data_IF_169715244405
#
_entry.id   IF_169715244405
#
_cell.length_a   1.000
_cell.length_b   1.000
_cell.length_c   1.000
_cell.angle_alpha   90.00
_cell.angle_beta   90.00
_cell.angle_gamma   90.00
#
_symmetry.space_group_name_H-M   'P 1'
#
loop_
_entity.id
_entity.type
_entity.pdbx_description
1 polymer ?
#
# COMPACT_ATOMS: atom_id res chain seq x y z
N UNK A 1 -30.04 -43.79 -14.53
CA UNK A 1 -31.66 -43.49 -14.10
C UNK A 1 -32.63 -44.89 -14.00
N UNK A 2 -32.93 -44.99 -13.24
CA UNK A 2 -33.97 -46.10 -13.58
C UNK A 2 -35.02 -46.18 -12.80
N UNK A 3 -36.61 -46.56 -13.27
CA UNK A 3 -37.52 -46.70 -13.10
C UNK A 3 -37.91 -48.30 -12.76
N UNK A 4 -38.42 -47.81 -11.89
CA UNK A 4 -39.53 -49.38 -11.68
C UNK A 4 -40.97 -49.44 -12.06
N UNK A 5 -41.24 -50.55 -12.85
CA UNK A 5 -42.71 -50.19 -13.24
C UNK A 5 -43.62 -51.30 -12.58
N UNK A 6 -44.72 -50.79 -12.04
CA UNK A 6 -46.05 -52.25 -11.20
C UNK A 6 -46.88 -52.21 -11.89
N UNK A 7 -47.02 -53.25 -12.66
CA UNK A 7 -48.05 -53.76 -14.04
C UNK A 7 -47.93 -55.28 -14.52
N UNK A 8 -49.28 -55.32 -14.97
CA UNK A 8 -48.77 -56.53 -15.71
C UNK A 8 -48.20 -57.65 -16.87
N UNK A 9 -47.66 -58.03 -16.22
CA UNK A 9 -45.95 -58.11 -17.60
C UNK A 9 -47.00 -58.40 -18.92
N UNK A 10 -48.50 -59.01 -19.30
CA UNK A 10 -49.09 -58.98 -20.30
C UNK A 10 -50.15 -57.80 -20.21
N UNK A 11 -49.77 -56.78 -21.26
CA UNK A 11 -50.74 -55.78 -21.73
C UNK A 11 -50.47 -54.83 -22.60
N UNK A 12 -50.74 -53.91 -23.04
CA UNK A 12 -50.62 -52.74 -24.05
C UNK A 12 -49.70 -51.25 -22.99
N UNK A 13 -50.33 -51.72 -21.36
CA UNK A 13 -49.41 -50.27 -20.62
C UNK A 13 -48.06 -50.30 -20.58
N UNK A 14 -47.76 -51.99 -19.98
CA UNK A 14 -46.18 -52.00 -20.03
C UNK A 14 -45.39 -51.88 -21.52
N UNK A 15 -46.31 -51.81 -22.77
CA UNK A 15 -45.72 -51.68 -24.03
C UNK A 15 -45.44 -50.02 -24.11
N UNK A 16 -46.75 -49.44 -23.55
CA UNK A 16 -46.42 -47.89 -23.95
C UNK A 16 -45.67 -47.15 -22.83
N UNK A 17 -45.60 -47.84 -21.42
CA UNK A 17 -44.56 -46.93 -20.62
C UNK A 17 -43.13 -47.25 -21.42
N UNK A 18 -42.73 -48.76 -21.80
CA UNK A 18 -41.40 -48.61 -22.59
C UNK A 18 -40.84 -48.34 -23.39
N UNK A 19 -42.16 -47.81 -24.01
CA UNK A 19 -41.69 -47.17 -25.56
C UNK A 19 -41.79 -45.22 -25.36
N UNK A 20 -42.04 -44.95 -24.95
CA UNK A 20 -42.51 -43.82 -24.34
C UNK A 20 -40.95 -43.31 -23.08
N UNK A 21 -40.83 -44.15 -22.15
CA UNK A 21 -39.35 -44.34 -22.01
C UNK A 21 -38.17 -43.88 -22.73
N UNK A 22 -38.07 -45.14 -22.80
CA UNK A 22 -37.01 -45.12 -24.40
C UNK A 22 -37.08 -44.38 -25.47
N UNK A 23 -37.85 -43.54 -26.20
CA UNK A 23 -38.16 -43.03 -27.08
C UNK A 23 -37.28 -41.69 -26.18
N UNK A 24 -38.48 -41.51 -25.14
CA UNK A 24 -37.69 -39.73 -24.71
C UNK A 24 -36.83 -39.84 -23.99
N UNK A 25 -36.03 -40.85 -23.41
CA UNK A 25 -34.49 -40.82 -22.80
C UNK A 25 -34.06 -42.51 -23.44
N UNK A 26 -33.27 -42.48 -24.22
CA UNK A 26 -32.79 -44.11 -24.42
C UNK A 26 -32.16 -44.54 -23.44
N UNK A 27 -31.12 -43.85 -22.58
CA UNK A 27 -30.50 -44.57 -21.63
C UNK A 27 -30.86 -44.96 -20.25
N UNK A 28 -32.49 -44.90 -20.22
CA UNK A 28 -33.10 -45.05 -19.14
C UNK A 28 -33.13 -46.62 -18.59
N UNK A 29 -32.60 -47.50 -17.64
CA UNK A 29 -33.16 -48.31 -16.80
C UNK A 29 -34.41 -48.49 -16.61
N UNK A 30 -35.08 -49.96 -16.82
CA UNK A 30 -36.46 -49.65 -16.48
C UNK A 30 -36.39 -51.70 -16.39
N UNK A 31 -36.95 -51.81 -14.68
CA UNK A 31 -37.24 -52.62 -14.00
C UNK A 31 -38.67 -52.98 -13.81
N UNK A 32 -39.31 -53.99 -14.60
CA UNK A 32 -41.00 -54.35 -14.38
C UNK A 32 -40.57 -55.35 -12.81
N UNK A 33 -42.03 -54.86 -12.16
CA UNK A 33 -42.00 -55.89 -11.50
C UNK A 33 -43.49 -56.78 -11.95
N UNK A 34 -43.66 -57.51 -12.00
CA UNK A 34 -44.99 -58.17 -12.86
C UNK A 34 -45.98 -58.74 -11.69
N UNK A 35 -46.81 -58.19 -11.57
CA UNK A 35 -47.70 -58.25 -10.83
C UNK A 35 -49.24 -58.80 -11.26
N UNK A 36 -50.43 -59.17 -10.92
CA UNK A 36 -51.56 -59.08 -11.14
C UNK A 36 -52.60 -58.03 -11.14
N UNK A 37 -53.26 -57.66 -11.89
CA UNK A 37 -53.79 -56.41 -12.10
C UNK A 37 -55.40 -56.68 -11.94
N UNK A 38 -55.61 -57.94 -11.41
CA UNK A 38 -57.05 -58.46 -11.52
C UNK A 38 -57.44 -59.10 -10.95
N UNK A 39 -58.49 -59.65 -10.21
CA UNK A 39 -58.76 -60.62 -9.10
C UNK A 39 -58.66 -60.71 -8.07
N UNK A 40 -58.82 -61.35 -7.13
CA UNK A 40 -59.09 -61.07 -5.64
C UNK A 40 -57.09 -61.34 -4.87
N UNK A 41 -56.37 -62.14 -5.82
CA UNK A 41 -55.07 -61.94 -5.44
C UNK A 41 -54.34 -60.39 -5.83
N UNK A 42 -55.19 -59.43 -6.52
CA UNK A 42 -54.28 -58.75 -7.21
C UNK A 42 -53.52 -57.87 -6.38
N UNK A 43 -54.26 -56.62 -5.30
CA UNK A 43 -54.07 -56.32 -4.80
C UNK A 43 -53.29 -56.73 -3.80
N UNK A 44 -52.71 -57.95 -3.21
CA UNK A 44 -51.55 -58.64 -2.18
C UNK A 44 -50.33 -58.41 -3.18
N UNK A 45 -50.70 -59.20 -4.69
CA UNK A 45 -49.79 -58.62 -5.39
C UNK A 45 -48.98 -57.45 -5.67
N UNK A 46 -49.76 -56.53 -6.11
CA UNK A 46 -48.95 -54.81 -6.23
C UNK A 46 -48.71 -54.19 -5.13
N UNK A 47 -49.14 -54.56 -3.54
CA UNK A 47 -48.34 -53.90 -2.23
C UNK A 47 -47.05 -54.58 -2.34
N UNK A 48 -47.02 -56.08 -2.48
CA UNK A 48 -46.03 -56.76 -2.38
C UNK A 48 -44.68 -56.55 -3.39
N UNK A 49 -45.14 -55.99 -4.92
CA UNK A 49 -44.08 -55.55 -5.67
C UNK A 49 -43.80 -54.07 -5.33
N UNK A 50 -44.74 -53.53 -4.83
CA UNK A 50 -44.44 -51.93 -4.00
C UNK A 50 -43.25 -51.54 -3.30
N UNK A 51 -43.73 -52.71 -2.36
CA UNK A 51 -42.94 -53.12 -1.09
C UNK A 51 -41.23 -53.40 -1.34
N UNK A 52 -41.02 -54.35 -2.50
CA UNK A 52 -39.88 -55.52 -2.75
C UNK A 52 -39.28 -53.60 -3.30
N UNK A 53 -39.77 -53.30 -4.26
CA UNK A 53 -39.18 -52.30 -5.10
C UNK A 53 -38.75 -51.15 -4.32
N UNK A 54 -39.29 -50.81 -3.40
CA UNK A 54 -38.95 -49.67 -1.83
C UNK A 54 -37.82 -50.32 -1.52
N UNK A 55 -37.20 -51.27 -1.02
CA UNK A 55 -36.23 -52.04 -0.80
C UNK A 55 -34.88 -51.59 -1.49
N UNK A 56 -34.74 -51.42 -2.71
CA UNK A 56 -33.94 -51.14 -3.53
C UNK A 56 -33.46 -49.75 -3.56
N UNK A 57 -31.58 -49.51 -3.21
CA UNK A 57 -31.39 -48.29 -3.79
C UNK A 57 -31.16 -47.87 -4.93
N UNK A 58 -31.08 -48.99 -6.30
CA UNK A 58 -30.85 -48.76 -7.06
C UNK A 58 -32.23 -48.06 -8.30
N UNK A 59 -33.39 -47.43 -7.77
CA UNK A 59 -34.47 -47.30 -8.61
C UNK A 59 -35.12 -45.84 -7.94
N UNK A 60 -34.89 -44.66 -9.28
CA UNK A 60 -35.44 -43.21 -8.69
C UNK A 60 -36.54 -43.19 -8.82
N UNK A 61 -37.72 -44.02 -9.61
CA UNK A 61 -39.03 -43.43 -8.83
C UNK A 61 -39.76 -45.26 -9.33
N UNK A 62 -41.21 -45.04 -8.93
CA UNK A 62 -42.12 -46.13 -9.78
C UNK A 62 -43.02 -45.82 -10.41
N UNK A 63 -43.52 -46.66 -11.13
CA UNK A 63 -45.08 -46.27 -12.08
C UNK A 63 -45.79 -47.46 -11.69
N UNK A 64 -46.82 -46.87 -11.29
CA UNK A 64 -47.71 -48.11 -10.70
C UNK A 64 -49.00 -47.77 -11.26
N UNK A 65 -49.28 -48.54 -12.54
CA UNK A 65 -50.74 -48.76 -13.40
C UNK A 65 -50.98 -50.03 -13.84
N UNK A 66 -51.76 -49.60 -14.95
CA UNK A 66 -52.79 -50.55 -15.51
C UNK A 66 -52.97 -49.90 -16.99
N UNK A 67 -53.39 -51.05 -17.89
CA UNK A 67 -53.78 -50.39 -19.57
C UNK A 67 -55.04 -51.21 -19.43
N UNK A 68 -56.18 -49.99 -19.45
CA UNK A 68 -57.32 -50.44 -20.11
C UNK A 68 -58.51 -51.47 -19.30
N UNK A 69 -59.64 -51.70 -19.26
CA UNK A 69 -60.45 -52.32 -18.55
C UNK A 69 -61.91 -51.80 -17.99
N UNK A 70 -62.79 -52.38 -17.08
CA UNK A 70 -63.82 -52.05 -16.80
C UNK A 70 -63.38 -51.51 -15.12
N UNK A 71 -64.10 -50.75 -14.58
CA UNK A 71 -64.10 -50.14 -13.73
C UNK A 71 -64.15 -50.77 -12.28
N UNK A 72 -64.53 -52.18 -12.65
CA UNK A 72 -64.46 -53.71 -11.31
C UNK A 72 -63.14 -53.95 -11.41
N UNK A 73 -62.16 -54.18 -12.86
CA UNK A 73 -61.07 -54.35 -12.25
C UNK A 73 -60.20 -52.89 -12.30
N UNK A 74 -60.02 -51.85 -11.85
CA UNK A 74 -59.25 -50.99 -10.64
C UNK A 74 -59.67 -50.83 -9.80
N UNK A 75 -60.46 -52.12 -8.94
CA UNK A 75 -60.85 -51.73 -7.81
C UNK A 75 -59.41 -52.48 -6.21
N UNK A 76 -58.83 -53.63 -6.95
CA UNK A 76 -57.75 -53.54 -6.61
C UNK A 76 -57.09 -52.32 -6.08
N UNK A 77 -56.67 -51.35 -6.90
CA UNK A 77 -56.14 -50.06 -6.45
C UNK A 77 -56.99 -49.55 -5.64
N UNK A 78 -57.95 -50.06 -4.90
CA UNK A 78 -58.84 -48.89 -4.03
C UNK A 78 -58.85 -49.85 -2.44
N UNK A 79 -57.99 -50.90 -2.59
CA UNK A 79 -57.91 -51.71 -1.59
C UNK A 79 -56.79 -51.03 -0.24
N UNK A 80 -57.11 -51.07 1.22
CA UNK A 80 -56.29 -50.32 1.87
C UNK A 80 -54.70 -50.99 2.08
N UNK A 81 -54.68 -52.52 1.63
CA UNK A 81 -53.00 -52.48 1.42
C UNK A 81 -52.19 -51.98 0.56
N UNK A 82 -53.00 -52.13 -1.16
CA UNK A 82 -51.88 -50.78 -1.84
C UNK A 82 -51.97 -49.37 -1.58
N UNK A 83 -52.89 -49.10 -0.82
CA UNK A 83 -53.44 -47.40 -0.46
C UNK A 83 -52.16 -47.41 0.35
N UNK A 84 -51.68 -47.99 1.52
CA UNK A 84 -50.91 -47.74 2.19
C UNK A 84 -49.41 -48.84 1.93
N UNK A 85 -49.49 -49.50 0.88
CA UNK A 85 -47.96 -49.69 0.38
C UNK A 85 -47.89 -48.27 -0.05
N UNK A 86 -48.85 -47.76 -1.32
CA UNK A 86 -48.35 -46.59 -1.88
C UNK A 86 -47.84 -45.21 -0.73
N UNK A 87 -48.87 -44.73 -0.02
CA UNK A 87 -48.30 -43.97 0.93
C UNK A 87 -46.80 -43.77 1.97
N UNK A 88 -46.79 -45.54 2.18
CA UNK A 88 -45.42 -45.56 2.76
C UNK A 88 -44.48 -46.13 1.96
N UNK A 89 -44.25 -46.06 0.95
CA UNK A 89 -43.54 -45.70 -0.59
C UNK A 89 -42.20 -44.99 0.11
N UNK A 90 -41.01 -44.98 -0.14
CA UNK A 90 -39.74 -44.69 -0.02
C UNK A 90 -39.18 -43.87 -1.43
N UNK A 91 -39.70 -44.25 -2.62
CA UNK A 91 -39.69 -43.70 -3.89
C UNK A 91 -40.59 -43.30 -3.98
N UNK A 92 -40.75 -41.86 -5.17
CA UNK A 92 -42.11 -41.33 -5.49
C UNK A 92 -42.79 -41.82 -6.41
N UNK A 93 -43.85 -41.71 -6.35
CA UNK A 93 -44.99 -43.04 -7.58
C UNK A 93 -45.72 -42.29 -8.36
N UNK A 94 -45.69 -42.61 -9.20
CA UNK A 94 -46.83 -42.13 -10.33
C UNK A 94 -47.99 -42.97 -10.49
N UNK A 95 -49.16 -42.80 -10.29
CA UNK A 95 -49.88 -43.84 -10.39
C UNK A 95 -50.46 -43.54 -12.07
N UNK A 96 -50.89 -44.58 -12.35
CA UNK A 96 -51.38 -44.69 -13.93
C UNK A 96 -52.66 -45.57 -14.02
N UNK A 97 -53.71 -45.51 -13.26
CA UNK A 97 -54.27 -46.69 -13.01
C UNK A 97 -55.94 -46.40 -13.51
N UNK A 98 -56.14 -44.87 -13.35
CA UNK A 98 -57.55 -44.38 -13.55
C UNK A 98 -57.56 -43.91 -15.06
N UNK A 99 -58.09 -43.76 -16.24
CA UNK A 99 -58.83 -42.46 -16.99
C UNK A 99 -59.11 -41.20 -16.57
N UNK A 100 -59.04 -40.23 -17.62
CA UNK A 100 -59.42 -39.14 -17.40
C UNK A 100 -60.53 -38.54 -16.16
N UNK A 101 -61.58 -39.84 -16.16
CA UNK A 101 -62.75 -39.75 -15.55
C UNK A 101 -62.63 -40.62 -14.40
N UNK A 102 -61.95 -41.57 -14.04
CA UNK A 102 -61.99 -42.40 -13.18
C UNK A 102 -60.79 -42.24 -12.31
N UNK A 103 -61.24 -42.60 -11.56
CA UNK A 103 -60.27 -42.26 -9.59
C UNK A 103 -60.12 -43.44 -8.81
N UNK A 104 -59.49 -43.29 -8.60
CA UNK A 104 -58.96 -44.30 -7.23
C UNK A 104 -58.01 -44.17 -6.31
N UNK A 105 -58.21 -44.39 -5.12
CA UNK A 105 -57.89 -44.54 -3.85
C UNK A 105 -56.08 -44.32 -3.71
N UNK A 106 -55.45 -45.11 -4.80
CA UNK A 106 -54.47 -45.20 -5.36
C UNK A 106 -53.73 -43.92 -5.91
N UNK A 107 -54.39 -43.38 -6.76
CA UNK A 107 -54.44 -42.07 -7.66
C UNK A 107 -54.08 -41.09 -6.92
N UNK A 108 -55.03 -40.54 -5.49
CA UNK A 108 -55.24 -40.03 -4.61
C UNK A 108 -54.03 -39.56 -3.36
N UNK A 109 -53.59 -40.84 -3.25
CA UNK A 109 -52.04 -40.95 -2.11
C UNK A 109 -51.01 -41.19 -3.15
N UNK A 110 -50.58 -41.31 -4.08
CA UNK A 110 -49.54 -41.43 -5.33
C UNK A 110 -49.12 -40.00 -5.16
N UNK A 111 -47.77 -39.67 -5.11
CA UNK A 111 -47.44 -38.22 -5.39
C UNK A 111 -47.55 -37.33 -6.84
N UNK A 112 -47.85 -38.49 -7.95
CA UNK A 112 -48.40 -37.61 -9.12
C UNK A 112 -49.20 -38.36 -9.98
N UNK A 113 -50.48 -38.39 -10.07
CA UNK A 113 -51.31 -38.66 -10.82
C UNK A 113 -51.22 -38.49 -12.29
N UNK A 114 -51.17 -39.66 -13.28
CA UNK A 114 -50.76 -39.65 -14.49
C UNK A 114 -52.39 -40.28 -14.77
N UNK A 115 -53.19 -39.62 -16.24
CA UNK A 115 -54.21 -39.84 -16.68
C UNK A 115 -54.01 -41.73 -17.60
N UNK A 116 -52.86 -41.52 -17.96
CA UNK A 116 -52.95 -42.92 -19.03
C UNK A 116 -51.05 -43.25 -18.43
N UNK A 117 -50.78 -44.60 -18.51
CA UNK A 117 -49.43 -45.27 -18.63
C UNK A 117 -48.72 -44.69 -19.51
N UNK A 118 -49.05 -43.62 -20.47
CA UNK A 118 -48.43 -42.97 -21.71
C UNK A 118 -47.75 -41.87 -20.78
N UNK A 119 -49.02 -41.18 -20.29
CA UNK A 119 -48.62 -40.10 -19.94
C UNK A 119 -47.78 -40.10 -18.58
N UNK A 120 -47.75 -41.19 -17.85
CA UNK A 120 -46.94 -41.09 -16.52
C UNK A 120 -45.38 -41.48 -16.85
N UNK A 121 -45.07 -42.60 -18.05
CA UNK A 121 -43.58 -42.19 -18.59
C UNK A 121 -43.53 -41.17 -18.85
N UNK A 122 -44.15 -40.04 -19.96
CA UNK A 122 -43.77 -38.80 -20.46
C UNK A 122 -43.90 -37.48 -18.76
N UNK A 123 -44.18 -37.88 -17.42
CA UNK A 123 -43.92 -37.34 -16.32
C UNK A 123 -42.48 -37.50 -15.94
N UNK A 124 -42.44 -38.85 -16.04
CA UNK A 124 -41.33 -39.44 -15.50
C UNK A 124 -39.57 -39.73 -16.00
N UNK A 125 -39.66 -39.26 -16.97
CA UNK A 125 -38.36 -38.88 -17.58
C UNK A 125 -38.46 -37.10 -18.24
N UNK A 126 -37.42 -36.73 -18.47
CA UNK A 126 -37.19 -35.36 -19.57
C UNK A 126 -36.73 -35.79 -20.90
N UNK A 127 -36.54 -35.27 -21.66
CA UNK A 127 -36.65 -35.76 -23.22
C UNK A 127 -35.32 -35.12 -23.11
N UNK A 128 -34.12 -36.28 -23.52
CA UNK A 128 -33.02 -36.38 -23.52
C UNK A 128 -31.86 -34.97 -24.52
N UNK A 129 -32.59 -35.24 -25.73
CA UNK A 129 -32.38 -34.01 -26.79
C UNK A 129 -32.65 -32.63 -26.51
N UNK A 130 -33.71 -32.18 -25.48
CA UNK A 130 -33.61 -30.60 -24.40
C UNK A 130 -32.61 -30.85 -23.46
N UNK A 131 -31.70 -31.71 -22.66
CA UNK A 131 -31.00 -31.34 -21.89
C UNK A 131 -29.64 -31.31 -23.06
N UNK A 132 -29.59 -31.97 -24.09
CA UNK A 132 -28.19 -31.76 -24.34
C UNK A 132 -28.23 -30.35 -25.45
N UNK A 133 -29.21 -29.76 -25.64
CA UNK A 133 -29.46 -28.87 -26.41
C UNK A 133 -28.78 -27.67 -25.58
N UNK A 134 -29.78 -27.81 -23.90
CA UNK A 134 -29.16 -26.76 -23.06
C UNK A 134 -27.60 -26.83 -22.78
N UNK A 135 -27.52 -28.03 -22.30
CA UNK A 135 -26.07 -28.23 -21.74
C UNK A 135 -25.13 -27.52 -23.14
N UNK A 136 -25.07 -27.71 -24.49
CA UNK A 136 -24.67 -27.00 -25.94
C UNK A 136 -24.66 -25.34 -25.91
N UNK A 137 -26.10 -25.02 -25.24
CA UNK A 137 -26.12 -23.56 -24.92
C UNK A 137 -25.33 -22.92 -23.97
N UNK A 138 -25.30 -24.03 -23.06
CA UNK A 138 -24.56 -23.32 -21.80
C UNK A 138 -23.27 -23.25 -21.88
N UNK A 139 -22.58 -24.02 -22.74
CA UNK A 139 -21.42 -24.36 -23.53
C UNK A 139 -20.99 -23.44 -23.91
N UNK A 140 -21.81 -22.75 -24.94
CA UNK A 140 -21.23 -21.49 -25.85
C UNK A 140 -21.72 -20.38 -25.06
N UNK A 141 -22.27 -20.14 -24.39
CA UNK A 141 -22.22 -18.99 -23.49
C UNK A 141 -20.87 -18.61 -22.76
N UNK A 142 -20.42 -20.25 -22.48
CA UNK A 142 -19.30 -20.14 -21.10
C UNK A 142 -17.93 -19.96 -22.09
N UNK A 143 -18.12 -20.38 -23.12
CA UNK A 143 -17.13 -20.09 -24.33
C UNK A 143 -17.23 -18.33 -24.88
N UNK A 144 -18.12 -17.82 -24.76
CA UNK A 144 -18.48 -16.71 -25.25
C UNK A 144 -17.69 -15.22 -24.45
N UNK A 145 -18.22 -16.19 -23.59
CA UNK A 145 -17.79 -14.97 -21.82
C UNK A 145 -16.43 -15.20 -21.99
N UNK A 146 -15.39 -16.30 -21.80
CA UNK A 146 -14.64 -16.47 -21.85
C UNK A 146 -13.57 -15.54 -22.91
N UNK A 147 -14.03 -15.87 -24.12
CA UNK A 147 -13.60 -14.94 -24.84
C UNK A 147 -13.62 -13.73 -25.04
N UNK A 148 -14.98 -13.40 -24.59
CA UNK A 148 -14.95 -11.48 -24.25
C UNK A 148 -14.38 -11.00 -23.42
N UNK A 149 -13.69 -11.78 -22.03
CA UNK A 149 -12.98 -11.41 -20.83
C UNK A 149 -11.69 -11.40 -21.27
N UNK A 150 -11.45 -12.78 -22.08
CA UNK A 150 -10.12 -12.37 -22.45
C UNK A 150 -9.62 -10.84 -24.03
N UNK A 151 -10.55 -10.69 -24.48
CA UNK A 151 -10.74 -9.70 -25.26
C UNK A 151 -10.38 -7.98 -24.11
N UNK A 152 -11.49 -8.22 -23.43
CA UNK A 152 -11.18 -7.10 -21.87
C UNK A 152 -10.12 -7.03 -21.28
N UNK A 153 -9.30 -7.95 -21.09
CA UNK A 153 -8.30 -7.96 -20.30
C UNK A 153 -7.35 -7.40 -21.46
N UNK A 154 -7.04 -7.71 -22.21
CA UNK A 154 -6.01 -7.40 -23.75
C UNK A 154 -6.64 -6.01 -23.69
N UNK A 155 -7.47 -5.81 -24.18
CA UNK A 155 -7.58 -4.38 -24.31
C UNK A 155 -6.65 -3.24 -22.32
N UNK A 156 -6.87 -3.96 -21.66
CA UNK A 156 -6.53 -3.20 -20.78
C UNK A 156 -4.88 -2.90 -20.59
N UNK A 157 -4.27 -3.82 -21.12
CA UNK A 157 -2.83 -3.55 -21.45
C UNK A 157 -1.97 -2.40 -21.67
N UNK A 158 -2.70 -2.18 -22.69
CA UNK A 158 -2.11 -0.87 -23.69
C UNK A 158 -2.51 0.52 -22.61
N UNK A 159 -3.53 0.50 -22.01
CA UNK A 159 -3.42 1.58 -20.87
C UNK A 159 -2.43 1.22 -19.99
N UNK A 160 -2.22 0.41 -19.23
CA UNK A 160 -1.30 0.64 -18.27
C UNK A 160 0.11 0.90 -18.64
N UNK A 161 0.49 0.41 -19.67
CA UNK A 161 1.86 0.59 -20.67
C UNK A 161 1.56 2.49 -20.42
N UNK A 162 0.57 2.50 -21.15
CA UNK A 162 0.48 4.49 -21.62
C UNK A 162 0.76 4.75 -20.07
N UNK A 163 -0.09 4.62 -19.09
CA UNK A 163 0.09 5.41 -17.77
C UNK A 163 1.53 5.21 -17.26
N UNK A 164 2.15 3.94 -17.04
CA UNK A 164 3.46 3.85 -16.68
C UNK A 164 4.80 4.44 -17.36
N UNK A 165 4.84 4.83 -18.87
CA UNK A 165 5.39 5.30 -19.21
C UNK A 165 5.30 6.46 -19.32
N UNK A 166 3.98 7.51 -19.07
CA UNK A 166 3.67 9.10 -18.28
C UNK A 166 4.37 8.95 -16.87
N UNK A 167 3.93 8.11 -16.23
CA UNK A 167 5.03 8.20 -15.13
C UNK A 167 5.94 8.17 -14.80
N UNK A 168 6.72 7.72 -15.39
CA UNK A 168 8.29 7.55 -15.48
C UNK A 168 8.58 8.61 -16.09
N UNK A 169 7.95 9.58 -17.11
CA UNK A 169 8.51 10.65 -17.76
C UNK A 169 8.20 12.01 -16.63
N UNK A 170 7.18 12.14 -16.04
CA UNK A 170 7.18 12.63 -15.24
C UNK A 170 8.17 12.62 -14.49
N UNK A 171 8.56 11.66 -13.78
CA UNK A 171 9.33 11.45 -12.55
C UNK A 171 10.55 11.93 -13.11
N UNK A 172 11.61 11.49 -14.45
CA UNK A 172 12.49 11.95 -15.15
C UNK A 172 12.54 13.89 -15.17
N UNK A 173 10.96 13.77 -15.21
CA UNK A 173 11.26 15.66 -15.70
C UNK A 173 11.36 16.49 -14.51
N UNK A 174 10.67 15.76 -13.38
CA UNK A 174 11.22 16.11 -12.12
C UNK A 174 12.52 16.20 -11.25
N UNK A 175 13.04 15.19 -11.69
CA UNK A 175 14.28 14.93 -11.71
C UNK A 175 15.29 15.59 -12.32
N UNK A 176 15.13 15.99 -13.42
CA UNK A 176 15.49 16.92 -14.17
C UNK A 176 15.60 18.69 -13.45
N UNK A 177 14.93 18.64 -13.17
CA UNK A 177 14.20 20.65 -12.88
C UNK A 177 14.62 20.36 -11.58
N UNK A 178 14.83 19.04 -10.63
CA UNK A 178 15.62 19.62 -9.33
C UNK A 178 17.32 19.54 -9.72
N UNK A 179 17.92 19.05 -10.47
CA UNK A 179 19.34 19.18 -10.62
C UNK A 179 19.39 20.42 -11.19
N UNK A 180 18.46 21.33 -12.19
CA UNK A 180 18.83 22.70 -13.25
C UNK A 180 18.61 23.49 -11.49
N UNK A 181 17.54 23.18 -10.94
CA UNK A 181 17.62 24.38 -9.60
C UNK A 181 18.94 23.80 -8.77
N UNK A 182 19.33 22.92 -8.50
CA UNK A 182 20.68 22.58 -7.88
C UNK A 182 21.94 23.59 -8.29
N UNK A 183 21.81 23.16 -9.59
CA UNK A 183 23.56 23.62 -10.28
C UNK A 183 23.24 25.37 -10.33
N UNK A 184 22.01 25.84 -10.66
CA UNK A 184 21.78 27.59 -10.78
C UNK A 184 21.88 27.93 -9.25
N UNK A 185 21.49 27.36 -8.15
CA UNK A 185 21.88 27.39 -7.05
C UNK A 185 23.27 27.71 -6.52
N UNK A 186 24.05 26.56 -6.85
CA UNK A 186 25.59 26.21 -6.76
C UNK A 186 26.09 27.33 -7.18
N UNK A 187 26.21 27.70 -8.49
CA UNK A 187 26.57 28.42 -9.69
C UNK A 187 26.60 29.89 -9.05
N UNK A 188 25.41 30.49 -8.08
CA UNK A 188 25.09 31.60 -7.82
C UNK A 188 25.72 31.25 -6.31
N UNK A 189 25.63 30.74 -5.28
CA UNK A 189 26.67 30.40 -4.17
C UNK A 189 27.90 30.56 -4.37
N UNK A 190 28.55 29.77 -5.24
CA UNK A 190 30.25 30.12 -5.65
C UNK A 190 30.60 31.65 -6.63
N UNK A 191 29.73 32.09 -7.29
CA UNK A 191 29.47 33.71 -7.89
C UNK A 191 29.97 33.98 -6.88
N UNK A 192 29.00 34.53 -5.48
CA UNK A 192 28.51 35.09 -4.27
C UNK A 192 30.09 34.86 -3.50
N UNK A 193 30.41 33.93 -3.18
CA UNK A 193 31.54 33.71 -2.37
C UNK A 193 33.00 33.87 -3.02
N UNK A 194 33.22 33.82 -4.55
CA UNK A 194 34.57 34.51 -5.18
C UNK A 194 34.40 35.88 -4.94
N UNK A 195 32.97 36.85 -5.50
CA UNK A 195 32.93 38.59 -5.29
C UNK A 195 33.16 38.55 -3.78
N UNK A 196 32.43 38.08 -2.59
CA UNK A 196 33.04 38.19 -1.10
C UNK A 196 34.31 38.32 -0.49
N UNK A 197 34.86 37.62 -1.11
CA UNK A 197 36.63 37.00 -1.22
C UNK A 197 37.53 38.11 -1.72
N UNK A 198 37.18 38.39 -3.37
CA UNK A 198 37.81 39.57 -3.68
C UNK A 198 37.54 41.10 -3.30
N UNK A 199 36.33 40.98 -2.67
CA UNK A 199 36.21 42.55 -2.42
C UNK A 199 37.19 42.39 -0.65
N UNK A 200 37.11 41.21 0.07
CA UNK A 200 37.62 41.15 1.24
C UNK A 200 39.14 41.12 1.54
N UNK A 201 39.79 41.37 0.20
CA UNK A 201 41.08 40.97 0.05
C UNK A 201 42.12 42.50 0.10
N UNK A 202 41.11 43.72 -0.85
CA UNK A 202 41.56 45.01 -0.66
C UNK A 202 41.42 45.42 0.70
N UNK A 203 39.96 44.78 1.21
CA UNK A 203 39.69 45.51 2.72
C UNK A 203 40.87 45.38 3.87
N UNK A 204 41.35 43.96 3.67
CA UNK A 204 42.51 43.26 4.58
C UNK A 204 43.52 43.97 3.76
N UNK A 205 44.04 44.29 3.14
CA UNK A 205 45.18 45.23 2.61
C UNK A 205 45.35 46.35 3.00
N UNK A 206 43.88 47.43 2.91
CA UNK A 206 44.27 48.65 3.30
C UNK A 206 44.07 48.65 5.20
N UNK A 207 43.38 47.68 5.25
CA UNK A 207 43.60 47.86 7.31
C UNK A 207 44.94 47.28 7.45
N UNK A 208 45.72 46.37 6.99
CA UNK A 208 46.88 46.10 6.96
C UNK A 208 48.04 47.60 6.91
N UNK A 209 47.92 47.89 5.83
CA UNK A 209 48.71 49.14 5.76
C UNK A 209 48.72 50.25 6.60
N UNK A 210 47.16 50.56 7.00
CA UNK A 210 46.77 51.68 7.90
C UNK A 210 47.27 51.28 9.57
N UNK A 211 47.21 50.16 9.71
CA UNK A 211 47.91 49.38 10.60
C UNK A 211 49.54 49.58 11.03
N UNK A 212 50.08 49.14 10.03
CA UNK A 212 51.55 49.76 9.75
C UNK A 212 52.24 51.39 9.71
N UNK A 213 50.97 52.00 9.34
CA UNK A 213 51.13 53.35 9.53
C UNK A 213 51.30 53.59 10.54
N UNK A 214 50.41 53.30 11.12
CA UNK A 214 49.81 54.10 12.69
C UNK A 214 50.98 53.34 13.69
N UNK A 215 51.12 52.06 13.61
CA UNK A 215 52.29 51.51 14.16
C UNK A 215 53.32 52.58 14.33
N UNK A 216 54.59 52.31 13.11
CA UNK A 216 55.20 53.28 12.56
C UNK A 216 54.81 54.90 13.31
N UNK A 217 54.26 55.51 13.15
CA UNK A 217 54.06 56.85 13.72
C UNK A 217 53.89 56.82 15.08
N UNK A 218 53.46 55.47 15.70
CA UNK A 218 53.70 55.87 17.35
C UNK A 218 54.94 55.72 17.65
N UNK A 219 55.92 54.87 16.86
CA UNK A 219 57.34 54.20 17.66
C UNK A 219 58.34 55.87 16.75
N UNK A 220 57.91 56.09 15.84
CA UNK A 220 58.18 57.36 16.00
C UNK A 220 58.23 58.95 16.91
N UNK A 221 56.82 58.90 16.98
CA UNK A 221 56.87 60.01 18.51
C UNK A 221 57.07 59.40 19.55
N UNK A 222 57.76 58.03 19.84
CA UNK A 222 58.25 57.34 20.86
C UNK A 222 59.76 57.76 21.14
N UNK A 223 60.23 57.43 19.49
CA UNK A 223 61.89 57.99 19.70
C UNK A 223 62.05 59.68 19.85
N UNK A 224 60.85 60.58 19.48
CA UNK A 224 60.84 61.89 19.22
C UNK A 224 61.04 62.32 20.89
N UNK A 225 59.74 61.65 21.77
CA UNK A 225 60.01 61.62 23.02
C UNK A 225 61.07 60.90 23.65
N UNK A 226 61.92 59.98 23.55
CA UNK A 226 63.14 59.77 24.36
C UNK A 226 64.26 60.92 23.75
N UNK A 227 64.54 61.55 22.83
CA UNK A 227 65.43 62.06 22.42
C UNK A 227 65.26 63.97 23.37
N UNK A 228 63.78 63.98 23.19
CA UNK A 228 63.59 65.35 24.04
C UNK A 228 63.75 65.31 25.72
N UNK A 229 63.00 64.05 25.96
CA UNK A 229 63.94 63.36 27.72
C UNK A 229 65.59 63.46 27.66
N UNK A 230 66.23 62.84 26.74
CA UNK A 230 67.55 62.63 27.17
C UNK A 230 68.42 64.10 26.39
N UNK A 231 67.94 65.19 25.83
CA UNK A 231 68.22 66.75 26.41
C UNK A 231 67.99 67.56 27.47
N UNK A 232 66.60 66.91 27.88
CA UNK A 232 66.37 68.04 29.25
C UNK A 232 67.07 67.06 30.08
N UNK A 233 67.95 66.28 30.14
CA UNK A 233 68.81 65.57 31.43
C UNK A 233 70.47 65.59 30.86
N UNK A 234 70.64 66.12 29.72
CA UNK A 234 71.74 66.74 29.03
C UNK A 234 72.38 67.82 30.54
N UNK A 235 73.30 67.48 31.30
CA UNK A 235 73.67 68.64 32.42
C UNK A 235 74.45 70.25 31.90
N UNK A 236 74.97 69.88 30.45
CA UNK A 236 74.98 70.86 29.67
C UNK A 236 74.09 71.75 29.28
N UNK A 237 72.96 71.39 29.11
CA UNK A 237 71.73 72.54 28.30
C UNK A 237 71.58 73.24 29.90
N UNK A 238 71.65 72.63 31.57
CA UNK A 238 71.21 73.56 32.62
C UNK A 238 72.24 74.01 32.35
N UNK A 239 73.41 74.54 31.90
CA UNK A 239 74.54 75.41 32.19
C UNK A 239 73.97 76.52 30.96
N UNK A 240 74.03 76.15 29.79
CA UNK A 240 73.46 77.01 28.63
C UNK A 240 71.94 78.08 29.18
N UNK A 241 70.96 77.36 30.06
CA UNK A 241 70.01 78.19 30.22
C UNK A 241 70.18 79.57 31.54
N UNK A 242 71.73 79.32 31.70
CA UNK A 242 72.22 80.29 32.30
C UNK A 242 72.37 79.97 34.06
N UNK A 243 72.08 79.12 34.41
CA UNK A 243 72.84 78.27 35.67
C UNK A 243 73.78 78.29 35.50
N UNK A 244 74.62 78.55 37.10
CA UNK A 244 75.98 78.51 37.39
C UNK A 244 75.90 76.98 38.32
N UNK A 245 77.52 76.49 38.33
CA UNK A 245 77.35 75.50 38.66
C UNK A 245 78.87 76.07 40.12
N UNK A 246 78.54 76.34 41.16
CA UNK A 246 79.85 76.80 42.04
C UNK A 246 80.02 75.38 42.60
N UNK A 247 81.40 75.15 43.16
CA UNK A 247 82.13 74.83 43.97
C UNK A 247 82.92 75.20 44.75
N UNK A 248 83.65 74.43 46.19
CA UNK A 248 84.67 74.67 47.11
C UNK A 248 85.62 74.55 46.29
N UNK A 249 86.96 75.40 46.45
CA UNK A 249 88.18 74.75 46.06
C UNK A 249 88.27 73.08 46.33
N UNK A 250 88.06 72.64 47.26
CA UNK A 250 88.13 70.99 46.84
C UNK A 250 87.01 70.21 46.21
N UNK A 251 86.33 70.77 44.99
CA UNK A 251 85.58 70.77 44.13
C UNK A 251 84.53 69.95 44.28
N UNK A 252 83.99 70.41 46.07
CA UNK A 252 83.01 69.79 46.01
C UNK A 252 81.42 70.89 45.84
N UNK A 253 80.33 70.26 45.22
CA UNK A 253 79.24 70.94 44.83
C UNK A 253 78.59 72.13 45.79
N UNK A 254 78.56 73.46 45.65
CA UNK A 254 77.67 74.10 46.95
C UNK A 254 76.48 73.84 46.47
N UNK A 255 75.28 73.99 47.45
CA UNK A 255 74.11 73.69 47.69
C UNK A 255 73.03 74.64 48.41
N UNK A 256 73.77 75.18 49.29
CA UNK A 256 73.50 75.75 50.68
C UNK A 256 74.75 76.99 50.76
N UNK A 257 73.94 78.04 51.22
CA UNK A 257 74.76 79.44 51.48
C UNK A 257 75.65 79.20 52.67
N UNK A 258 75.12 78.47 53.61
CA UNK A 258 75.62 78.25 55.09
C UNK A 258 76.91 77.03 55.00
N UNK A 259 77.33 76.88 53.72
CA UNK A 259 78.10 75.94 53.97
C UNK A 259 79.92 76.28 53.31
N UNK A 260 79.53 77.42 53.50
CA UNK A 260 80.87 78.62 53.18
C UNK A 260 80.94 79.81 54.25
N UNK A 261 81.92 80.39 54.73
CA UNK A 261 82.22 81.36 55.44
C UNK A 261 83.42 82.48 54.47
N UNK A 262 82.34 84.22 54.76
CA UNK A 262 83.17 85.12 54.09
C UNK A 262 84.81 85.15 54.28
N UNK A 263 85.31 85.35 52.99
CA UNK A 263 86.88 84.94 52.91
C UNK A 263 86.79 83.86 51.89
N UNK A 264 86.15 82.98 51.99
CA UNK A 264 86.54 81.59 50.69
C UNK A 264 86.21 82.03 49.49
N UNK A 265 87.17 81.29 48.74
CA UNK A 265 87.41 81.36 47.57
C UNK A 265 86.29 80.21 47.12
N UNK A 266 85.69 80.58 45.61
CA UNK A 266 84.94 79.74 44.78
C UNK A 266 85.05 79.49 43.53
N UNK A 267 84.71 78.25 42.82
CA UNK A 267 84.91 78.33 41.19
C UNK A 267 83.30 77.74 40.53
N UNK A 268 82.92 79.01 40.04
CA UNK A 268 81.79 79.07 39.46
C UNK A 268 81.76 78.72 37.88
N UNK A 269 81.38 77.55 37.86
CA UNK A 269 81.73 77.16 36.34
C UNK A 269 80.34 77.61 35.52
N UNK A 270 80.38 78.56 34.71
CA UNK A 270 78.85 78.79 33.15
C UNK A 270 79.33 77.64 31.80
N UNK A 271 78.31 78.08 31.68
CA UNK A 271 77.84 77.62 30.01
C UNK A 271 78.84 77.50 29.68
N UNK A 272 80.15 78.27 29.57
CA UNK A 272 81.53 78.44 28.74
C UNK A 272 82.53 79.51 29.83
N UNK A 273 82.94 78.55 30.10
CA UNK A 273 84.64 79.32 31.33
C UNK A 273 83.91 78.95 32.56
N UNK A 274 84.97 79.65 33.33
CA UNK A 274 85.07 79.26 35.07
C UNK A 274 85.34 80.53 35.33
N UNK A 275 84.61 80.61 36.90
CA UNK A 275 85.31 81.96 37.09
C UNK A 275 85.26 82.18 38.94
N UNK A 276 86.70 82.71 39.55
CA UNK A 276 86.97 82.58 40.41
C UNK A 276 86.43 83.38 41.59
N UNK A 277 85.21 83.23 42.31
CA UNK A 277 84.81 84.01 42.95
C UNK A 277 85.10 83.93 44.61
N UNK A 278 85.08 85.17 45.73
CA UNK A 278 85.54 85.62 46.92
C UNK A 278 83.72 85.49 47.22
N UNK A 279 83.57 85.22 48.33
CA UNK A 279 82.46 85.16 49.42
C UNK A 279 83.12 87.10 50.31
N UNK A 280 82.05 87.52 50.13
CA UNK A 280 82.41 88.87 50.73
C UNK A 280 81.30 88.80 52.24
N UNK A 281 79.97 87.98 51.90
CA UNK A 281 78.84 88.27 53.07
C UNK A 281 78.25 87.03 52.76
N UNK A 282 77.92 86.26 53.51
CA UNK A 282 76.51 85.43 53.61
C UNK A 282 75.31 85.42 54.41
N UNK A 283 74.36 85.58 53.25
CA UNK A 283 72.91 85.72 53.79
C UNK A 283 72.39 84.63 54.02
N UNK A 284 72.02 83.88 54.92
CA UNK A 284 71.96 82.62 54.88
C UNK A 284 70.15 82.77 55.54
#
# INVERSE_FOLDING_TARGET
KKSGVVTSPTGAAIRDIIHVLTRRFPNIEILLAPVTVQGETAAKSIAAAIDYLSTRDDIDLLIVGRGGGSIEDLWAFNEEIVVRAIAESKLPIISAVGHEIDFTLSDFVADVRAPTPSAAAELAVPVQVELETQLARIATRLSGSLKNRAIVLRQRIPGFRQTMIQALRAGLQQRQQRIDEATLRLTHELKNSVIARRQRLPRLQQSMAHRLETMISSQKQTVKRLDVQLRALNPLAVLDRGYSLTRTEDGTVLRDAAQVQPGTRLHTRLANGTLITEVKETKV
#
